data_IF_173596029135
#
_entry.id   IF_173596029135
#
_cell.length_a   1.000
_cell.length_b   1.000
_cell.length_c   1.000
_cell.angle_alpha   90.00
_cell.angle_beta   90.00
_cell.angle_gamma   90.00
#
_symmetry.space_group_name_H-M   'P 1'
#
loop_
_entity.id
_entity.type
_entity.pdbx_description
1 polymer ?
#
# COMPACT_ATOMS: atom_id res chain seq x y z
N UNK A 1 8.53 41.59 30.51
CA UNK A 1 7.58 41.42 29.17
C UNK A 1 8.92 40.92 28.48
N UNK A 2 10.20 40.97 27.87
CA UNK A 2 11.19 40.34 26.90
C UNK A 2 11.27 38.71 27.49
N UNK A 3 11.33 38.14 28.95
CA UNK A 3 11.23 37.12 29.18
C UNK A 3 10.04 36.12 29.28
N UNK A 4 9.17 36.86 28.56
CA UNK A 4 7.88 36.15 28.61
C UNK A 4 7.57 35.98 27.39
N UNK A 5 7.96 37.09 26.36
CA UNK A 5 7.90 36.73 24.81
C UNK A 5 9.35 35.74 24.49
N UNK A 6 10.26 35.40 24.94
CA UNK A 6 11.07 34.27 24.99
C UNK A 6 10.42 32.84 25.63
N UNK A 7 9.46 32.92 26.52
CA UNK A 7 8.62 31.87 26.69
C UNK A 7 7.61 31.20 26.25
N UNK A 8 6.67 32.42 25.13
CA UNK A 8 6.03 32.04 24.76
C UNK A 8 6.66 31.87 23.33
N UNK A 9 7.76 32.25 22.94
CA UNK A 9 8.36 31.89 21.12
C UNK A 9 8.97 30.09 21.96
N UNK A 10 9.10 29.98 22.80
CA UNK A 10 10.05 28.34 23.49
C UNK A 10 8.22 27.52 23.20
N UNK A 11 7.47 28.12 23.74
CA UNK A 11 6.22 27.14 23.53
C UNK A 11 5.54 27.00 22.35
N UNK A 12 5.66 27.92 21.70
CA UNK A 12 5.40 27.82 20.53
C UNK A 12 6.44 27.34 19.39
N UNK A 13 8.14 26.96 19.73
CA UNK A 13 8.61 25.94 19.27
C UNK A 13 8.38 24.49 19.73
N UNK A 14 7.92 24.32 20.41
CA UNK A 14 7.26 23.17 20.84
C UNK A 14 5.90 22.87 20.43
N UNK A 15 5.34 23.22 18.96
CA UNK A 15 5.18 23.07 18.04
C UNK A 15 5.42 21.59 17.89
N UNK A 16 4.78 20.40 18.28
CA UNK A 16 5.08 18.81 18.16
C UNK A 16 4.97 19.29 16.41
N UNK A 17 5.94 18.77 15.83
CA UNK A 17 6.08 18.57 14.51
C UNK A 17 5.57 17.14 14.25
N UNK A 18 3.90 16.92 13.93
CA UNK A 18 3.34 15.96 13.92
C UNK A 18 3.68 15.59 13.08
N UNK A 19 4.03 14.14 12.74
CA UNK A 19 4.88 13.08 12.56
C UNK A 19 3.80 12.73 11.17
N UNK A 20 4.41 12.55 9.84
CA UNK A 20 3.58 12.12 8.86
C UNK A 20 2.52 10.85 9.53
N UNK A 21 3.47 10.07 10.61
CA UNK A 21 2.42 8.82 11.33
C UNK A 21 1.10 9.08 11.77
N UNK A 22 1.54 10.67 13.03
CA UNK A 22 0.53 10.66 13.48
C UNK A 22 -0.79 11.71 12.41
N UNK A 23 -0.13 11.88 11.23
CA UNK A 23 -1.34 12.30 10.61
C UNK A 23 -2.35 11.17 9.66
N UNK A 24 -2.05 9.93 9.98
CA UNK A 24 -2.80 8.70 9.33
C UNK A 24 -3.39 8.07 10.24
N UNK A 25 -2.84 7.83 11.42
CA UNK A 25 -2.69 7.05 12.42
C UNK A 25 -2.83 7.77 13.86
N UNK A 26 -3.77 8.20 14.98
CA UNK A 26 -4.05 9.14 15.81
C UNK A 26 -3.57 7.51 17.31
N UNK A 27 -3.73 6.92 17.03
CA UNK A 27 -4.16 5.62 18.41
C UNK A 27 -2.60 4.67 18.29
N UNK A 28 -1.87 5.10 18.03
CA UNK A 28 -0.77 4.43 17.85
C UNK A 28 0.90 5.81 18.13
N UNK A 29 1.77 5.18 19.08
CA UNK A 29 3.09 5.81 19.06
C UNK A 29 3.81 5.92 17.42
N UNK A 30 4.52 6.98 17.20
CA UNK A 30 5.37 6.95 16.03
C UNK A 30 6.47 5.81 16.47
N UNK A 31 6.69 5.23 15.16
CA UNK A 31 7.66 3.65 15.33
C UNK A 31 8.90 4.55 15.67
N UNK A 32 9.24 5.18 15.61
CA UNK A 32 10.55 6.05 16.27
C UNK A 32 10.43 6.37 17.15
N UNK A 33 9.34 6.79 18.07
CA UNK A 33 9.72 6.66 19.57
C UNK A 33 9.68 5.88 20.45
N UNK A 34 9.50 4.67 19.41
CA UNK A 34 9.71 3.08 20.48
C UNK A 34 10.83 2.39 19.88
N UNK A 35 11.48 2.52 21.44
CA UNK A 35 12.78 1.93 21.32
C UNK A 35 12.91 0.33 21.77
N UNK A 36 13.22 -0.78 20.91
CA UNK A 36 13.38 -1.64 21.29
C UNK A 36 15.11 -2.53 22.10
N UNK A 37 14.75 -2.69 23.29
CA UNK A 37 15.67 -3.29 24.49
C UNK A 37 16.57 -4.62 23.87
N UNK A 38 17.34 -4.89 24.35
CA UNK A 38 18.06 -6.14 24.15
C UNK A 38 17.39 -7.27 24.31
N UNK A 39 17.17 -8.32 23.51
CA UNK A 39 16.15 -9.42 23.35
C UNK A 39 15.76 -9.82 21.92
N UNK A 40 14.66 -10.80 22.03
CA UNK A 40 14.47 -11.48 20.98
C UNK A 40 14.19 -10.76 19.96
N UNK A 41 13.15 -9.27 20.14
CA UNK A 41 12.56 -8.70 19.14
C UNK A 41 13.33 -7.98 18.57
N UNK A 42 14.88 -7.25 19.39
CA UNK A 42 15.85 -6.54 18.65
C UNK A 42 16.56 -7.50 17.69
N UNK A 43 16.90 -8.90 18.06
CA UNK A 43 17.55 -9.62 17.60
C UNK A 43 17.21 -10.34 15.59
N UNK A 44 15.82 -9.98 15.96
CA UNK A 44 14.72 -10.52 14.81
C UNK A 44 15.23 -9.82 13.91
N UNK A 45 14.54 -8.22 14.33
CA UNK A 45 14.82 -6.93 13.57
C UNK A 45 16.40 -6.72 13.14
N UNK A 46 17.70 -6.72 14.08
CA UNK A 46 18.60 -6.83 13.41
C UNK A 46 18.99 -7.31 12.17
N UNK A 47 18.29 -8.99 12.26
CA UNK A 47 18.57 -10.10 11.48
C UNK A 47 17.52 -9.74 10.11
N UNK A 48 16.54 -8.58 10.12
CA UNK A 48 15.71 -8.71 9.12
C UNK A 48 16.42 -7.45 8.57
N UNK A 49 17.40 -6.55 8.89
CA UNK A 49 18.06 -5.71 8.51
C UNK A 49 19.14 -6.47 7.51
N UNK A 50 20.00 -7.07 8.02
CA UNK A 50 21.01 -7.83 7.86
C UNK A 50 20.73 -8.82 6.48
N UNK A 51 19.29 -9.49 6.39
CA UNK A 51 18.81 -10.04 5.30
C UNK A 51 18.17 -9.14 4.10
N UNK A 52 17.80 -8.14 4.79
CA UNK A 52 17.34 -6.97 3.54
C UNK A 52 17.94 -6.43 2.82
N UNK A 53 19.29 -6.26 3.51
CA UNK A 53 20.68 -6.02 2.84
C UNK A 53 21.47 -6.45 1.76
N UNK A 54 20.69 -7.46 1.81
CA UNK A 54 21.73 -8.73 0.60
C UNK A 54 20.96 -8.79 -0.95
N UNK A 55 19.60 -7.82 -0.57
CA UNK A 55 18.86 -7.69 -1.75
C UNK A 55 19.51 -6.69 -2.80
N UNK A 56 19.61 -6.88 -4.37
CA UNK A 56 19.81 -6.32 -5.39
C UNK A 56 18.64 -5.28 -5.59
N UNK A 57 19.24 -3.95 -5.62
CA UNK A 57 18.11 -3.24 -5.90
C UNK A 57 17.48 -2.79 -7.30
N UNK A 58 18.43 -2.97 -7.92
CA UNK A 58 18.11 -3.33 -9.57
C UNK A 58 17.55 -4.05 -10.08
N UNK A 59 17.72 -5.40 -9.20
CA UNK A 59 16.91 -6.77 -9.70
C UNK A 59 15.74 -6.63 -9.11
N UNK A 60 15.13 -5.72 -8.20
CA UNK A 60 14.11 -5.59 -7.49
C UNK A 60 12.72 -4.45 -8.50
N UNK A 61 13.78 -3.48 -8.81
CA UNK A 61 12.93 -2.56 -10.23
C UNK A 61 12.87 -3.32 -11.64
N UNK A 62 14.27 -4.02 -11.86
CA UNK A 62 13.45 -4.59 -13.37
C UNK A 62 12.67 -4.45 -14.03
N UNK A 63 11.72 -5.45 -13.37
CA UNK A 63 10.05 -5.72 -14.22
C UNK A 63 9.33 -4.33 -13.91
N UNK A 64 9.46 -3.02 -13.07
CA UNK A 64 9.37 -1.98 -13.24
C UNK A 64 9.63 -1.17 -14.50
N UNK A 65 10.89 -1.08 -14.67
CA UNK A 65 11.57 -0.90 -16.05
C UNK A 65 11.33 -1.25 -17.04
N UNK A 66 10.83 -2.83 -17.22
CA UNK A 66 10.51 -3.13 -18.43
C UNK A 66 9.29 -3.08 -18.80
N UNK A 67 8.36 -2.93 -17.66
CA UNK A 67 6.75 -2.51 -18.43
C UNK A 67 6.63 -0.98 -18.78
N UNK A 68 7.40 -0.04 -17.50
CA UNK A 68 7.01 1.34 -18.66
C UNK A 68 8.50 1.29 -19.83
N UNK A 69 8.99 0.67 -20.75
CA UNK A 69 9.81 0.51 -21.77
C UNK A 69 10.94 1.33 -21.71
N UNK A 70 11.59 1.25 -19.98
CA UNK A 70 12.71 1.43 -19.83
C UNK A 70 13.60 0.85 -20.01
N UNK A 71 14.90 0.58 -20.26
CA UNK A 71 16.06 -0.11 -20.38
C UNK A 71 16.24 -1.20 -18.50
N UNK A 72 16.32 -2.33 -18.84
CA UNK A 72 16.71 -2.72 -17.17
C UNK A 72 17.77 -2.37 -16.87
N UNK A 73 18.37 -2.32 -15.54
CA UNK A 73 19.68 -2.49 -14.68
C UNK A 73 20.16 -3.52 -14.13
N UNK A 74 19.58 -4.32 -14.19
CA UNK A 74 19.60 -5.79 -13.73
C UNK A 74 19.03 -6.68 -13.84
N UNK A 75 18.94 -7.88 -14.17
CA UNK A 75 18.07 -9.10 -14.30
C UNK A 75 16.82 -9.41 -13.62
N UNK A 76 16.15 -10.08 -13.80
CA UNK A 76 14.97 -10.83 -12.88
C UNK A 76 15.45 -11.41 -11.73
N UNK A 77 14.63 -11.33 -10.56
CA UNK A 77 15.02 -12.12 -9.43
C UNK A 77 13.90 -13.73 -10.05
N UNK A 78 14.51 -14.95 -9.81
CA UNK A 78 14.13 -15.82 -10.84
C UNK A 78 12.39 -16.50 -10.20
N UNK A 79 12.47 -16.76 -8.85
CA UNK A 79 11.39 -16.83 -8.45
C UNK A 79 9.71 -15.97 -8.55
N UNK A 80 8.23 -17.01 -8.14
CA UNK A 80 7.07 -16.65 -8.41
C UNK A 80 6.99 -15.93 -9.51
N UNK A 81 7.65 -15.81 -10.56
CA UNK A 81 7.45 -15.66 -11.76
C UNK A 81 5.97 -15.63 -12.47
N UNK A 82 5.71 -14.52 -13.03
CA UNK A 82 4.23 -14.21 -13.28
C UNK A 82 3.70 -13.44 -11.80
N UNK A 83 4.05 -13.28 -10.80
CA UNK A 83 3.71 -11.68 -9.92
C UNK A 83 4.97 -10.99 -9.51
N UNK A 84 5.52 -10.63 -10.60
CA UNK A 84 7.05 -9.60 -10.57
C UNK A 84 6.71 -8.38 -10.27
N UNK A 85 7.03 -7.52 -9.45
CA UNK A 85 7.18 -6.31 -8.90
C UNK A 85 6.68 -6.61 -7.27
N UNK A 86 6.14 -7.74 -7.14
CA UNK A 86 5.57 -7.73 -5.61
C UNK A 86 6.24 -7.16 -4.41
N UNK A 87 7.31 -8.05 -4.71
CA UNK A 87 8.47 -8.07 -3.61
C UNK A 87 9.02 -6.03 -3.11
N UNK A 88 9.44 -5.72 -4.19
CA UNK A 88 10.10 -4.16 -4.78
C UNK A 88 8.78 -3.19 -3.43
N UNK A 89 7.40 -3.30 -3.53
CA UNK A 89 6.74 -2.99 -2.91
C UNK A 89 6.96 -3.62 -1.04
N UNK A 90 7.01 -4.86 -0.57
CA UNK A 90 6.98 -4.85 0.58
C UNK A 90 8.94 -4.46 0.72
N UNK A 91 9.42 -4.18 0.11
CA UNK A 91 10.96 -4.17 0.26
C UNK A 91 11.16 -2.82 1.17
N UNK A 92 10.30 -1.66 -0.15
CA UNK A 92 10.19 -0.31 0.06
C UNK A 92 9.25 -0.10 1.56
N UNK A 93 8.72 -0.83 2.05
CA UNK A 93 7.72 -0.66 3.06
C UNK A 93 9.04 -1.09 4.59
N UNK A 94 9.86 -2.01 4.48
CA UNK A 94 10.86 -2.29 5.30
C UNK A 94 11.99 -1.25 5.34
N UNK A 95 12.36 -0.82 4.48
CA UNK A 95 13.23 0.10 4.09
C UNK A 95 12.93 1.17 5.07
N UNK A 96 11.47 1.46 4.50
CA UNK A 96 11.12 3.01 5.60
C UNK A 96 11.23 2.62 6.78
N UNK A 97 10.46 1.74 7.14
CA UNK A 97 10.06 1.38 9.09
C UNK A 97 11.51 0.94 9.98
N UNK A 98 12.73 0.42 9.37
CA UNK A 98 13.54 0.32 9.50
C UNK A 98 14.94 1.64 9.70
N UNK A 99 14.63 2.63 8.88
CA UNK A 99 15.32 3.67 8.55
C UNK A 99 14.44 4.20 9.76
N UNK A 100 13.36 4.45 10.08
CA UNK A 100 13.02 5.33 11.20
C UNK A 100 13.22 4.59 12.57
N UNK A 101 13.03 3.28 12.94
CA UNK A 101 13.66 2.68 14.17
C UNK A 101 14.63 2.20 14.48
N UNK A 102 16.06 2.54 13.53
CA UNK A 102 17.42 2.19 13.52
C UNK A 102 18.10 2.93 13.54
N UNK A 103 17.98 4.13 12.44
CA UNK A 103 18.79 5.12 12.04
C UNK A 103 19.53 4.46 11.20
N UNK A 104 19.45 3.12 10.55
CA UNK A 104 20.29 2.44 9.38
C UNK A 104 20.14 3.30 7.75
N UNK A 105 21.28 4.04 7.91
CA UNK A 105 21.29 4.59 6.60
C UNK A 105 21.69 3.99 5.82
N UNK A 106 22.06 2.76 4.97
CA UNK A 106 21.71 2.13 3.96
C UNK A 106 20.32 1.82 3.58
N UNK A 107 19.29 1.86 4.71
CA UNK A 107 17.86 1.67 4.50
C UNK A 107 17.48 2.62 4.30
N UNK A 108 17.76 3.73 4.66
CA UNK A 108 17.52 5.42 3.72
C UNK A 108 17.88 5.54 2.01
N UNK A 109 18.98 5.03 2.34
CA UNK A 109 19.70 5.43 0.48
C UNK A 109 18.98 4.55 -0.15
N UNK A 110 18.68 3.42 -0.06
CA UNK A 110 18.05 2.44 -0.93
C UNK A 110 16.69 2.53 -0.88
N UNK A 111 15.95 3.08 -0.16
CA UNK A 111 14.63 3.61 -0.26
C UNK A 111 14.58 4.53 -0.88
N UNK A 112 15.05 5.71 -0.77
CA UNK A 112 15.06 7.18 -1.74
C UNK A 112 15.41 6.83 -2.59
N UNK A 113 16.83 5.75 -3.39
CA UNK A 113 17.26 5.35 -4.40
C UNK A 113 15.67 4.55 -5.51
N UNK A 114 15.19 3.81 -4.70
CA UNK A 114 14.07 3.66 -5.16
C UNK A 114 12.86 4.28 -5.64
N UNK A 115 12.39 5.01 -4.57
CA UNK A 115 11.42 6.34 -4.95
C UNK A 115 11.96 7.26 -6.23
N UNK A 116 13.50 7.97 -6.24
CA UNK A 116 13.56 8.11 -7.58
C UNK A 116 13.54 7.19 -8.88
N UNK A 117 13.65 6.02 -8.71
CA UNK A 117 13.80 5.05 -9.88
C UNK A 117 12.40 5.05 -10.15
N UNK A 118 11.14 4.72 -9.68
CA UNK A 118 9.89 4.80 -9.46
C UNK A 118 9.17 5.83 -10.19
N UNK A 119 9.71 7.53 -9.91
CA UNK A 119 9.70 8.53 -10.89
C UNK A 119 9.78 8.26 -12.06
N UNK A 120 10.78 7.78 -12.35
CA UNK A 120 11.72 7.39 -13.60
C UNK A 120 10.42 7.01 -14.04
N UNK A 121 10.24 5.54 -13.71
CA UNK A 121 9.03 4.22 -14.40
C UNK A 121 7.90 5.43 -14.64
N UNK A 122 7.34 5.59 -13.93
CA UNK A 122 5.96 6.72 -13.80
C UNK A 122 6.14 7.78 -15.11
N UNK A 123 6.70 8.05 -15.38
CA UNK A 123 7.02 9.67 -16.00
C UNK A 123 7.27 8.74 -17.28
N UNK A 124 7.78 7.65 -17.42
CA UNK A 124 8.02 6.86 -18.87
C UNK A 124 6.40 6.14 -19.22
N UNK A 125 5.82 5.70 -18.18
CA UNK A 125 4.48 4.85 -18.35
C UNK A 125 3.53 5.97 -18.83
N UNK A 126 3.78 7.75 -17.77
CA UNK A 126 2.72 8.55 -18.87
C UNK A 126 3.43 8.73 -20.16
N UNK A 127 4.56 8.67 -20.93
CA UNK A 127 5.04 8.62 -21.75
C UNK A 127 4.56 7.82 -22.98
N UNK A 128 4.77 6.73 -22.47
CA UNK A 128 4.79 5.65 -23.39
C UNK A 128 3.21 4.71 -23.44
N UNK A 129 2.63 4.89 -22.56
CA UNK A 129 1.29 4.07 -22.04
C UNK A 129 0.30 4.86 -21.81
N UNK A 130 0.21 6.14 -22.39
CA UNK A 130 -0.51 6.98 -21.75
C UNK A 130 -1.91 6.80 -22.14
N UNK A 131 -2.45 5.64 -22.70
CA UNK A 131 -4.32 5.36 -22.68
C UNK A 131 -4.43 5.05 -21.04
N UNK A 132 -3.40 4.00 -20.80
CA UNK A 132 -3.46 3.28 -19.19
C UNK A 132 -2.42 3.12 -17.97
N UNK A 133 -1.70 4.07 -18.67
CA UNK A 133 -0.77 3.94 -17.66
C UNK A 133 0.17 5.71 -17.20
N UNK A 134 -0.87 6.08 -17.00
CA UNK A 134 -0.78 7.52 -16.09
C UNK A 134 -0.43 7.18 -14.91
N UNK A 135 0.17 8.04 -14.75
CA UNK A 135 0.71 7.28 -12.69
C UNK A 135 0.52 5.87 -12.12
N UNK A 136 0.91 4.73 -13.50
CA UNK A 136 1.05 3.80 -13.49
C UNK A 136 2.43 3.26 -12.62
N UNK A 137 2.64 2.54 -11.63
CA UNK A 137 3.40 2.30 -11.31
C UNK A 137 3.86 0.50 -10.57
N UNK A 138 3.97 -0.07 -11.67
CA UNK A 138 3.62 -1.14 -11.65
C UNK A 138 4.80 -2.12 -12.90
N UNK A 139 5.38 -3.68 -12.09
CA UNK A 139 6.18 -4.58 -12.91
C UNK A 139 5.47 -6.38 -13.55
N UNK A 140 4.29 -6.27 -13.09
CA UNK A 140 3.34 -7.18 -14.07
C UNK A 140 3.38 -7.83 -15.55
N UNK A 141 3.57 -8.76 -15.76
CA UNK A 141 4.28 -8.98 -16.78
C UNK A 141 2.77 -8.82 -17.85
N UNK A 142 3.16 -7.88 -19.21
CA UNK A 142 2.10 -7.73 -19.99
C UNK A 142 0.97 -6.99 -19.85
N UNK A 143 1.64 -5.59 -19.07
CA UNK A 143 1.00 -4.80 -18.08
C UNK A 143 -0.23 -3.88 -19.37
N UNK A 144 0.52 -3.92 -20.45
CA UNK A 144 -0.13 -3.06 -21.50
C UNK A 144 -1.13 -3.39 -21.78
N UNK A 145 -1.06 -4.41 -22.73
CA UNK A 145 -2.18 -5.57 -22.84
C UNK A 145 -2.89 -6.09 -21.96
N UNK A 146 -3.01 -6.44 -21.06
CA UNK A 146 -3.52 -6.38 -19.99
C UNK A 146 -4.32 -5.47 -19.10
N UNK A 147 -3.64 -4.14 -19.38
CA UNK A 147 -4.87 -2.74 -18.45
C UNK A 147 -5.45 -2.22 -19.50
N UNK A 148 -5.32 -2.12 -20.64
CA UNK A 148 -6.02 -1.47 -21.65
C UNK A 148 -7.17 -2.45 -22.38
N UNK A 149 -7.36 -4.05 -22.65
CA UNK A 149 -8.60 -4.78 -22.17
C UNK A 149 -9.61 -4.87 -20.70
N UNK A 150 -8.31 -4.49 -19.76
CA UNK A 150 -8.88 -4.42 -18.17
C UNK A 150 -10.12 -2.45 -18.02
N UNK A 151 -9.40 -1.99 -19.07
CA UNK A 151 -10.30 -0.75 -18.90
C UNK A 151 -11.55 -0.41 -19.72
N UNK A 152 -11.86 -1.58 -20.96
CA UNK A 152 -12.94 -1.95 -21.42
C UNK A 152 -13.81 -2.61 -20.88
N UNK A 153 -13.33 -3.11 -19.44
CA UNK A 153 -14.28 -3.99 -18.93
C UNK A 153 -14.10 -5.46 -19.47
N UNK A 154 -13.17 -5.77 -20.47
CA UNK A 154 -12.53 -7.16 -20.78
C UNK A 154 -11.16 -7.69 -19.37
N UNK A 155 -12.03 -9.11 -18.98
CA UNK A 155 -11.31 -9.01 -18.07
C UNK A 155 -10.59 -10.88 -18.41
N UNK A 156 -10.70 -11.40 -19.33
CA UNK A 156 -10.30 -12.34 -19.84
C UNK A 156 -8.42 -12.02 -19.42
N UNK A 157 -7.63 -11.20 -19.42
CA UNK A 157 -6.08 -11.29 -19.19
C UNK A 157 -5.90 -10.70 -18.24
N UNK A 158 -6.74 -10.05 -17.41
CA UNK A 158 -6.40 -9.79 -15.90
C UNK A 158 -6.71 -11.22 -14.99
N UNK A 159 -7.77 -11.91 -15.30
CA UNK A 159 -7.97 -13.37 -14.52
C UNK A 159 -7.32 -14.38 -15.08
N UNK A 160 -5.97 -14.59 -16.01
CA UNK A 160 -4.93 -15.27 -16.40
C UNK A 160 -4.24 -14.64 -15.86
N UNK A 161 -3.50 -13.38 -15.48
CA UNK A 161 -2.37 -12.51 -14.94
C UNK A 161 -2.37 -13.26 -13.25
N UNK A 162 -1.58 -13.38 -12.89
CA UNK A 162 -1.31 -13.51 -11.21
C UNK A 162 -1.71 -12.54 -10.08
N UNK A 163 -2.56 -12.08 -9.51
CA UNK A 163 -3.20 -11.28 -8.75
C UNK A 163 -3.03 -10.01 -8.87
N UNK A 164 -3.52 -9.24 -10.00
CA UNK A 164 -2.58 -8.27 -10.55
C UNK A 164 -2.95 -7.02 -9.41
N UNK A 165 -3.83 -7.01 -8.78
CA UNK A 165 -4.15 -5.75 -7.67
C UNK A 165 -3.54 -5.99 -6.20
N UNK A 166 -3.56 -7.40 -6.01
CA UNK A 166 -2.58 -7.53 -4.53
C UNK A 166 -1.14 -7.37 -5.03
N UNK A 167 -0.37 -7.63 -6.53
CA UNK A 167 0.88 -7.08 -6.19
C UNK A 167 1.01 -5.63 -6.53
N UNK A 168 0.35 -4.73 -7.10
CA UNK A 168 0.88 -3.20 -7.11
C UNK A 168 -0.18 -2.79 -5.85
N UNK A 169 -0.93 -3.52 -5.34
CA UNK A 169 -1.26 -3.18 -3.56
C UNK A 169 0.28 -3.16 -2.67
N UNK A 170 1.07 -3.48 -2.98
CA UNK A 170 2.45 -3.92 -2.57
C UNK A 170 3.51 -2.24 -2.90
N UNK A 171 3.22 -2.41 -4.23
CA UNK A 171 3.69 -0.89 -4.32
C UNK A 171 3.14 0.06 -3.91
N UNK A 172 1.72 0.80 -3.91
CA UNK A 172 0.58 1.63 -2.88
C UNK A 172 1.37 1.74 -1.71
N UNK A 173 1.58 -0.01 -0.71
CA UNK A 173 2.36 1.05 0.58
C UNK A 173 3.43 1.03 0.69
N UNK A 174 3.74 0.46 -0.04
CA UNK A 174 5.38 0.99 0.32
C UNK A 174 5.65 2.40 -0.04
N UNK A 175 5.05 3.19 -0.82
CA UNK A 175 5.05 4.42 -1.38
C UNK A 175 4.01 5.49 -0.24
N UNK A 176 3.24 4.61 0.14
CA UNK A 176 2.44 5.52 1.57
C UNK A 176 3.23 5.30 2.37
N UNK A 177 4.01 4.22 2.57
CA UNK A 177 4.74 3.76 3.94
C UNK A 177 6.35 4.60 4.07
N UNK A 178 6.66 5.03 2.77
CA UNK A 178 7.81 6.03 2.54
C UNK A 178 7.72 7.25 2.89
N UNK A 179 6.62 7.77 3.05
CA UNK A 179 5.62 9.20 3.55
C UNK A 179 6.10 9.16 4.38
N UNK A 180 4.99 7.97 5.25
CA UNK A 180 4.97 7.60 6.56
C UNK A 180 5.67 8.06 7.93
N UNK A 181 6.39 7.08 7.19
CA UNK A 181 7.53 6.95 8.24
C UNK A 181 8.79 8.10 7.96
N UNK A 182 9.21 8.29 7.04
CA UNK A 182 10.53 8.78 6.65
C UNK A 182 9.92 10.17 5.68
N UNK A 183 8.97 11.06 6.01
CA UNK A 183 8.43 12.48 5.13
C UNK A 183 8.65 12.11 3.82
N UNK A 184 8.58 11.35 3.45
CA UNK A 184 9.28 11.67 1.63
C UNK A 184 8.33 12.23 0.98
N UNK A 185 7.87 13.16 0.75
CA UNK A 185 6.87 14.26 -0.28
C UNK A 185 7.05 13.62 -1.54
N UNK A 186 8.39 13.59 -2.47
CA UNK A 186 8.26 12.37 -3.40
C UNK A 186 7.52 11.19 -3.61
N UNK A 187 7.66 10.32 -2.64
CA UNK A 187 7.06 8.95 -2.04
C UNK A 187 5.34 9.54 -1.90
N UNK A 188 4.81 10.45 -1.45
CA UNK A 188 3.39 11.51 -1.36
C UNK A 188 2.40 11.53 -2.62
N UNK A 189 3.65 12.25 -3.58
CA UNK A 189 3.02 12.51 -4.94
C UNK A 189 3.14 11.41 -6.14
N UNK A 190 3.79 9.86 -5.62
CA UNK A 190 3.66 8.84 -6.45
C UNK A 190 2.99 7.92 -5.73
N UNK A 191 2.27 7.94 -4.74
CA UNK A 191 1.47 7.27 -4.22
C UNK A 191 -0.10 7.88 -4.82
N UNK A 192 -0.41 9.10 -4.22
CA UNK A 192 -1.30 9.73 -4.78
C UNK A 192 -1.78 9.80 -6.35
N UNK A 193 -0.71 9.88 -7.26
CA UNK A 193 -0.71 9.68 -8.67
C UNK A 193 -0.77 8.39 -8.81
N UNK A 194 -0.56 7.43 -8.11
CA UNK A 194 -1.25 5.64 -8.20
C UNK A 194 -2.55 5.40 -8.08
N UNK A 195 -3.07 6.51 -6.79
CA UNK A 195 -4.19 6.29 -5.91
C UNK A 195 -5.03 6.68 -7.45
N UNK A 196 -4.60 7.78 -8.13
CA UNK A 196 -5.85 8.34 -9.21
C UNK A 196 -5.63 7.32 -10.86
N UNK A 197 -4.04 6.43 -10.69
CA UNK A 197 -4.28 5.69 -11.99
C UNK A 197 -5.68 4.75 -11.45
N UNK A 198 -5.87 4.44 -10.13
CA UNK A 198 -6.02 3.04 -9.80
C UNK A 198 -7.85 3.46 -9.86
N UNK A 199 -8.43 4.76 -9.70
CA UNK A 199 -9.76 5.25 -9.98
C UNK A 199 -10.03 5.27 -11.30
N UNK A 200 -8.63 6.12 -12.66
CA UNK A 200 -9.24 5.95 -13.54
C UNK A 200 -8.94 4.85 -14.56
N UNK A 201 -8.27 3.83 -13.95
CA UNK A 201 -8.66 2.59 -14.67
C UNK A 201 -9.37 1.77 -14.33
N UNK A 202 -10.40 1.73 -13.37
CA UNK A 202 -11.52 1.60 -13.29
C UNK A 202 -13.15 2.21 -13.41
N UNK A 203 -12.58 3.36 -13.95
CA UNK A 203 -13.87 5.12 -14.39
C UNK A 203 -15.01 4.04 -14.81
N UNK A 204 -14.77 3.34 -15.86
CA UNK A 204 -16.02 2.73 -16.78
C UNK A 204 -16.49 1.44 -16.29
N UNK A 205 -16.22 0.88 -15.43
CA UNK A 205 -16.24 -0.63 -14.95
C UNK A 205 -17.97 -0.16 -14.15
N UNK A 206 -18.85 -1.26 -14.75
CA UNK A 206 -19.68 -1.17 -13.45
C UNK A 206 -19.54 -1.89 -12.07
N UNK A 207 -20.89 -1.57 -10.86
CA UNK A 207 -20.26 -2.20 -9.88
C UNK A 207 -20.34 -3.51 -10.17
N UNK A 208 -20.89 -3.79 -11.04
CA UNK A 208 -20.80 -5.34 -11.24
C UNK A 208 -19.64 -5.99 -11.43
N UNK A 209 -19.16 -5.61 -12.59
CA UNK A 209 -17.76 -5.47 -13.09
C UNK A 209 -16.61 -5.20 -11.96
N UNK A 210 -16.84 -4.31 -11.20
CA UNK A 210 -16.08 -4.16 -9.79
C UNK A 210 -15.80 -5.36 -9.22
N UNK A 211 -17.24 -6.23 -8.48
CA UNK A 211 -17.43 -7.43 -7.95
C UNK A 211 -16.80 -8.70 -8.81
N UNK A 212 -16.77 -8.54 -10.15
CA UNK A 212 -16.20 -9.71 -10.68
C UNK A 212 -14.42 -9.59 -10.92
N UNK A 213 -14.28 -8.55 -10.38
CA UNK A 213 -12.61 -8.30 -10.66
C UNK A 213 -12.16 -8.71 -9.25
N UNK A 214 -12.65 -7.66 -8.32
CA UNK A 214 -12.43 -8.46 -7.11
C UNK A 214 -12.47 -9.85 -6.63
N UNK A 215 -12.75 -10.73 -7.65
CA UNK A 215 -13.15 -12.66 -6.92
C UNK A 215 -11.28 -12.87 -7.65
N UNK A 216 -10.73 -12.20 -8.24
CA UNK A 216 -8.95 -11.79 -8.11
C UNK A 216 -8.32 -11.96 -6.76
N UNK A 217 -7.17 -12.05 -6.17
CA UNK A 217 -6.47 -11.36 -5.21
C UNK A 217 -6.22 -10.08 -5.17
N UNK A 218 -6.67 -9.07 -4.89
CA UNK A 218 -6.96 -7.85 -4.45
C UNK A 218 -5.89 -7.04 -3.51
N UNK A 219 -5.56 -7.94 -2.32
CA UNK A 219 -4.61 -7.35 -0.94
C UNK A 219 -5.76 -6.45 -0.46
N UNK A 220 -4.90 -5.44 0.36
CA UNK A 220 -5.69 -4.38 0.51
C UNK A 220 -5.99 -2.71 -0.25
N UNK A 221 -6.20 -2.83 -1.43
CA UNK A 221 -6.54 -1.89 -2.24
C UNK A 221 -7.47 -0.62 -1.52
N UNK A 222 -8.42 -1.38 -1.12
CA UNK A 222 -9.67 0.00 0.02
C UNK A 222 -8.71 0.36 0.91
N UNK A 223 -8.01 -0.16 1.34
CA UNK A 223 -7.09 0.29 2.93
C UNK A 223 -6.14 1.91 2.37
N UNK A 224 -5.34 1.42 0.98
CA UNK A 224 -4.71 2.60 0.43
C UNK A 224 -5.11 3.26 0.26
N UNK A 225 -7.07 2.93 -0.34
CA UNK A 225 -7.37 4.59 -1.42
C UNK A 225 -8.44 5.53 0.46
N UNK A 226 -7.93 4.93 1.01
CA UNK A 226 -9.01 5.11 2.51
C UNK A 226 -7.90 6.06 3.34
N UNK A 227 -6.90 5.33 3.47
CA UNK A 227 -5.05 6.52 3.42
C UNK A 227 -5.49 7.69 2.65
N UNK A 228 -5.27 7.28 1.35
CA UNK A 228 -5.32 8.69 0.47
C UNK A 228 -6.23 9.62 0.67
N UNK A 229 -7.70 9.06 1.32
CA UNK A 229 -8.40 10.28 1.61
C UNK A 229 -7.76 10.60 2.93
N UNK A 230 -7.42 10.03 3.98
CA UNK A 230 -7.03 10.54 5.40
C UNK A 230 -5.79 11.94 5.10
N UNK A 231 -5.06 11.62 4.11
CA UNK A 231 -4.08 12.27 3.78
C UNK A 231 -4.46 13.76 3.30
N UNK A 232 -5.25 13.52 2.50
CA UNK A 232 -6.05 14.69 1.16
C UNK A 232 -7.29 15.44 1.83
N UNK A 233 -8.18 15.01 1.95
CA UNK A 233 -9.50 14.92 2.49
C UNK A 233 -10.62 15.34 1.04
N UNK A 234 -9.77 14.48 0.19
CA UNK A 234 -10.63 14.42 -1.45
C UNK A 234 -11.59 13.10 -1.32
N UNK A 235 -12.60 13.90 -1.50
CA UNK A 235 -13.80 12.57 -1.08
C UNK A 235 -13.72 11.52 -2.39
N UNK A 236 -13.09 11.84 -3.31
CA UNK A 236 -12.90 10.77 -4.68
C UNK A 236 -12.18 9.63 -4.37
N UNK A 237 -11.41 9.80 -3.06
CA UNK A 237 -10.35 8.62 -2.58
C UNK A 237 -11.41 7.41 -1.49
N UNK A 238 -12.28 8.03 -0.83
CA UNK A 238 -12.77 7.19 0.21
C UNK A 238 -14.58 6.99 -0.48
N UNK A 239 -14.40 7.51 -1.82
CA UNK A 239 -15.50 6.67 -2.88
C UNK A 239 -14.49 5.44 -3.34
N UNK A 240 -13.24 5.55 -4.21
CA UNK A 240 -12.68 4.95 -4.65
C UNK A 240 -12.49 3.64 -3.65
N UNK A 241 -11.98 3.92 -2.51
CA UNK A 241 -12.23 2.77 -0.69
C UNK A 241 -12.95 1.84 -1.15
N UNK A 242 -14.28 2.75 -0.90
CA UNK A 242 -16.23 1.63 -0.71
C UNK A 242 -15.95 0.98 -2.16
N UNK A 243 -15.32 1.24 -3.22
CA UNK A 243 -15.54 0.52 -4.65
C UNK A 243 -14.54 -0.44 -4.94
N UNK A 244 -13.66 -0.10 -3.75
CA UNK A 244 -12.63 -1.76 -4.23
C UNK A 244 -13.02 -2.58 -3.02
N UNK A 245 -14.12 -2.31 -1.78
CA UNK A 245 -14.40 -3.13 -0.88
C UNK A 245 -15.02 -4.00 -1.82
N UNK A 246 -14.90 -5.32 -1.80
CA UNK A 246 -15.35 -6.76 -1.98
C UNK A 246 -17.12 -6.77 -0.89
N UNK A 247 -18.07 -6.48 -2.12
CA UNK A 247 -19.28 -6.82 -0.91
C UNK A 247 -19.68 -8.29 -0.49
N UNK A 248 -19.32 -8.81 -1.43
CA UNK A 248 -19.04 -10.73 -1.18
C UNK A 248 -18.88 -11.01 0.22
N UNK A 249 -17.82 -10.43 0.79
CA UNK A 249 -16.82 -10.09 1.95
C UNK A 249 -17.46 -9.29 3.12
N UNK A 250 -17.59 -8.41 2.66
CA UNK A 250 -17.97 -7.23 3.42
C UNK A 250 -19.24 -7.77 4.22
N UNK A 251 -20.70 -7.64 2.96
CA UNK A 251 -21.86 -8.26 3.23
C UNK A 251 -22.35 -8.79 4.68
N UNK A 252 -22.09 -10.30 4.57
CA UNK A 252 -22.12 -10.86 5.34
C UNK A 252 -21.51 -10.79 7.07
N UNK A 253 -20.45 -10.27 6.95
CA UNK A 253 -19.32 -9.65 8.12
C UNK A 253 -19.90 -8.63 9.11
N UNK A 254 -20.35 -7.89 8.17
CA UNK A 254 -21.62 -7.03 8.74
C UNK A 254 -22.46 -7.19 9.41
N UNK A 255 -22.86 -8.40 9.20
CA UNK A 255 -24.31 -8.82 9.88
C UNK A 255 -24.19 -9.76 10.83
N UNK A 256 -22.94 -10.18 10.92
CA UNK A 256 -22.03 -11.75 11.70
C UNK A 256 -22.46 -12.25 11.32
N UNK A 257 -22.53 -13.16 9.68
CA UNK A 257 -22.20 -14.06 9.36
C UNK A 257 -20.54 -14.43 8.92
N UNK A 258 -20.54 -15.50 9.56
CA UNK A 258 -19.32 -16.21 9.24
C UNK A 258 -19.62 -16.89 8.00
N UNK A 259 -18.79 -16.51 6.66
CA UNK A 259 -19.23 -16.98 5.44
C UNK A 259 -17.15 -17.59 4.47
N UNK A 260 -16.35 -17.71 5.99
CA UNK A 260 -15.11 -17.63 5.54
C UNK A 260 -14.18 -19.17 5.26
N UNK A 261 -15.62 -19.94 5.59
CA UNK A 261 -15.06 -21.90 4.89
C UNK A 261 -14.66 -21.97 3.47
N UNK A 262 -13.91 -21.96 3.05
CA UNK A 262 -13.01 -22.70 1.91
C UNK A 262 -12.32 -21.39 1.05
N UNK A 263 -12.31 -20.51 1.55
CA UNK A 263 -11.55 -18.91 1.29
C UNK A 263 -10.45 -19.40 1.60
N UNK A 264 -9.15 -18.47 0.75
CA UNK A 264 -8.02 -18.20 0.80
C UNK A 264 -7.78 -17.11 1.93
N UNK A 265 -7.09 -17.39 3.31
CA UNK A 265 -7.56 -16.76 4.30
C UNK A 265 -6.21 -15.19 3.77
N UNK A 266 -5.60 -15.08 3.57
CA UNK A 266 -4.67 -13.90 3.46
C UNK A 266 -4.98 -12.94 1.97
N UNK A 267 -5.94 -13.46 1.48
CA UNK A 267 -7.02 -12.63 0.16
C UNK A 267 -7.99 -12.27 1.23
N UNK A 268 -8.68 -12.54 2.28
CA UNK A 268 -9.68 -11.59 3.12
C UNK A 268 -9.03 -11.21 3.95
N UNK A 269 -8.09 -11.02 4.83
CA UNK A 269 -7.75 -9.99 6.27
C UNK A 269 -7.49 -8.89 5.42
N UNK A 270 -6.47 -8.34 4.48
CA UNK A 270 -6.21 -7.02 3.80
C UNK A 270 -7.72 -6.70 3.41
N UNK A 271 -8.32 -7.15 2.90
CA UNK A 271 -10.02 -6.79 2.91
C UNK A 271 -10.98 -6.01 4.51
N UNK A 272 -10.65 -7.02 5.03
CA UNK A 272 -10.83 -6.76 6.29
C UNK A 272 -10.42 -5.43 6.99
N UNK A 273 -9.20 -5.34 6.91
CA UNK A 273 -8.18 -4.06 7.36
C UNK A 273 -9.05 -2.93 6.95
N UNK A 274 -8.90 -2.75 5.12
CA UNK A 274 -9.53 -2.02 4.27
C UNK A 274 -11.23 -1.80 5.34
N UNK A 275 -11.79 -2.78 5.76
CA UNK A 275 -12.92 -2.52 5.77
C UNK A 275 -13.46 -1.40 7.45
N UNK A 276 -12.30 -1.96 8.60
CA UNK A 276 -11.76 -1.51 9.33
C UNK A 276 -11.62 -0.33 9.23
N UNK A 277 -10.50 0.37 8.81
CA UNK A 277 -9.94 1.69 7.79
C UNK A 277 -10.96 2.86 7.67
N UNK A 278 -11.77 2.05 6.66
CA UNK A 278 -13.24 2.99 6.35
C UNK A 278 -14.27 3.21 7.22
N UNK A 279 -14.25 2.54 7.91
CA UNK A 279 -15.25 3.06 9.14
C UNK A 279 -14.29 3.46 10.06
N UNK A 280 -13.18 3.85 10.62
CA UNK A 280 -12.68 5.17 11.05
C UNK A 280 -12.89 6.15 10.64
N UNK A 281 -12.81 6.58 8.87
CA UNK A 281 -12.64 8.03 8.53
C UNK A 281 -14.23 7.75 7.95
N UNK A 282 -14.94 7.01 7.81
CA UNK A 282 -16.38 7.79 7.44
C UNK A 282 -17.61 7.12 8.93
N UNK A 283 -18.73 7.73 8.54
CA UNK A 283 -19.89 7.30 9.48
C UNK A 283 -20.55 6.00 9.12
N UNK A 284 -20.01 4.59 8.59
CA UNK A 284 -20.47 3.77 7.73
C UNK A 284 -20.50 2.53 8.74
N UNK A 285 -21.86 2.33 9.89
CA UNK A 285 -21.54 1.29 10.59
C UNK A 285 -21.15 -0.09 10.05
N UNK A 286 -21.71 -0.95 8.82
CA UNK A 286 -21.27 -1.26 8.48
C UNK A 286 -20.06 -1.94 7.86
N UNK A 287 -19.18 -1.09 7.75
CA UNK A 287 -17.75 -1.42 7.76
C UNK A 287 -16.90 -1.77 8.70
N UNK A 288 -17.21 -0.75 10.05
CA UNK A 288 -16.64 -1.00 11.41
C UNK A 288 -17.48 -2.14 12.05
N UNK A 289 -18.34 -2.81 11.66
CA UNK A 289 -19.00 -3.27 12.11
C UNK A 289 -18.11 -5.27 11.38
N UNK A 290 -18.43 -4.94 10.17
CA UNK A 290 -17.75 -6.38 9.15
C UNK A 290 -15.95 -6.30 9.71
N UNK A 291 -15.68 -5.19 9.96
CA UNK A 291 -13.98 -5.66 10.53
C UNK A 291 -13.96 -6.01 12.07
N UNK A 292 -14.65 -5.24 12.96
CA UNK A 292 -14.79 -5.95 14.50
C UNK A 292 -14.91 -7.42 14.08
N UNK A 293 -15.82 -7.82 13.14
CA UNK A 293 -16.47 -10.03 13.49
C UNK A 293 -15.61 -10.48 12.82
N UNK A 294 -15.08 -9.99 11.88
CA UNK A 294 -13.80 -10.88 11.13
C UNK A 294 -12.56 -10.54 12.09
N UNK A 295 -12.07 -9.91 13.07
CA UNK A 295 -11.24 -10.21 13.72
C UNK A 295 -11.74 -11.04 14.87
N UNK A 296 -13.18 -10.95 15.40
CA UNK A 296 -13.43 -11.58 16.31
C UNK A 296 -14.10 -13.28 15.94
N UNK A 297 -14.06 -13.56 14.68
CA UNK A 297 -14.58 -15.07 14.36
C UNK A 297 -13.32 -15.52 14.27
N UNK A 298 -12.02 -14.98 13.53
CA UNK A 298 -10.82 -15.59 13.17
C UNK A 298 -10.29 -15.74 14.47
N UNK A 299 -9.99 -15.02 15.31
CA UNK A 299 -8.90 -14.95 16.41
C UNK A 299 -10.19 -16.03 17.52
N UNK A 300 -11.41 -16.16 17.71
CA UNK A 300 -11.85 -16.97 18.57
C UNK A 300 -12.21 -18.55 17.98
N UNK A 301 -12.43 -18.67 16.38
CA UNK A 301 -13.16 -20.09 15.63
C UNK A 301 -12.11 -20.53 15.10
N UNK A 302 -10.58 -19.72 14.61
CA UNK A 302 -10.12 -19.96 12.90
C UNK A 302 -8.64 -20.03 13.13
N UNK A 303 -8.37 -19.81 15.09
CA UNK A 303 -6.78 -20.02 15.46
C UNK A 303 -6.43 -20.81 16.27
N UNK A 304 -4.90 -21.11 15.78
CA UNK A 304 -4.30 -22.39 17.19
C UNK A 304 -3.91 -21.12 18.09
N UNK A 305 -4.02 -22.10 18.68
CA UNK A 305 -3.09 -21.99 20.14
C UNK A 305 -1.44 -21.98 19.94
#
# INVERSE_FOLDING_TARGET
MKRLLIIAAALMALCFQMSAQDRLYDNEFPIGDVKLLDGPFKHARDLNVEVLLQYDVDRLLAPFRAEAGLPKKAEYYPNWAGLDGHIAGHYLTAMAMNWETTGNQECLRRMNYMIDELAEVAAANARNNASWGVGYIGGIPNSASMWTDFKKGEFRQYSSAWAPFYNIHKMYAGLRDAWLYCGNEKAKELFLGFCDWGINITADLSDAQMEEMMRNEQGGMNEMFADAYAMTGDEKYLTAARRYSHKLILEPLARDEDRLDNLHANTQVPKAIGFTRIGELSNSPDYAEAGRYFWWTVSHNRSLA
#
